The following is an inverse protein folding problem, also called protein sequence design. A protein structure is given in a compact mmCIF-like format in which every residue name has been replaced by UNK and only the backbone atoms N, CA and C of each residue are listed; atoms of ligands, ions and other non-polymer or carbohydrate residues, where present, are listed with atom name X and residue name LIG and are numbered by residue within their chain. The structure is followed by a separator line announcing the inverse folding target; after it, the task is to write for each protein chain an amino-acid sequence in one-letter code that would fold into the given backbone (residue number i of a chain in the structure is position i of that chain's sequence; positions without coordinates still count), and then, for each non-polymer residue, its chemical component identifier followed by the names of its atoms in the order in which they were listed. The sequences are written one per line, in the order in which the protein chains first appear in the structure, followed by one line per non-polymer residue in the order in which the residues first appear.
data_IF_469155979344
#
_entry.id   IF_469155979344
#
_cell.length_a   1.000
_cell.length_b   1.000
_cell.length_c   1.000
_cell.angle_alpha   90.00
_cell.angle_beta   90.00
_cell.angle_gamma   90.00
#
_symmetry.space_group_name_H-M   'P 1'
#
loop_
_entity.id
_entity.type
_entity.pdbx_description
1 polymer ?
#
# COMPACT_ATOMS: atom_id res chain seq x y z
N UNK A 1 3.24 -6.59 -10.89
CA UNK A 1 3.72 -6.02 -9.08
C UNK A 1 3.80 -4.44 -8.60
N UNK A 2 3.25 -3.81 -7.95
CA UNK A 2 3.41 -2.36 -8.17
C UNK A 2 4.13 -2.18 -7.12
N UNK A 3 4.95 -0.87 -6.84
CA UNK A 3 6.04 -0.71 -5.27
C UNK A 3 4.87 0.45 -4.66
N UNK A 4 3.98 0.50 -3.71
CA UNK A 4 3.57 1.56 -3.13
C UNK A 4 4.83 1.81 -1.71
N UNK A 5 5.18 2.94 -1.61
CA UNK A 5 5.66 3.17 0.26
C UNK A 5 5.10 3.11 1.11
N UNK A 6 4.76 2.66 2.23
CA UNK A 6 3.96 2.89 3.25
C UNK A 6 4.80 4.09 3.85
N UNK A 7 4.31 5.19 4.05
CA UNK A 7 4.71 6.45 4.65
C UNK A 7 4.01 7.59 4.47
N UNK A 8 4.56 8.81 5.57
CA UNK A 8 3.86 9.47 5.31
C UNK A 8 5.02 11.04 5.40
N UNK A 9 6.36 10.54 5.22
CA UNK A 9 7.50 11.17 5.42
C UNK A 9 8.12 11.34 3.54
N UNK A 10 7.92 13.04 3.62
CA UNK A 10 7.70 13.27 1.94
C UNK A 10 9.64 13.46 1.29
N UNK A 11 10.48 13.50 2.20
CA UNK A 11 11.71 12.40 2.27
C UNK A 11 11.62 10.87 1.27
N UNK A 12 11.06 10.71 1.94
CA UNK A 12 11.02 9.02 1.89
C UNK A 12 10.77 8.56 0.40
N UNK A 13 9.89 9.56 -0.02
CA UNK A 13 8.36 9.51 -0.71
C UNK A 13 9.25 9.94 -2.23
N UNK A 14 10.31 10.81 -1.83
CA UNK A 14 10.96 11.64 -2.92
C UNK A 14 12.17 10.77 -3.32
N UNK A 15 12.92 10.28 -2.48
CA UNK A 15 13.78 9.16 -2.55
C UNK A 15 13.54 8.11 -3.03
N UNK A 16 12.51 7.58 -2.81
CA UNK A 16 11.82 6.11 -3.56
C UNK A 16 11.23 6.61 -5.05
N UNK A 17 10.61 7.95 -5.65
CA UNK A 17 10.40 8.56 -6.69
C UNK A 17 12.10 8.43 -7.14
N UNK A 18 12.90 9.25 -6.95
CA UNK A 18 14.02 9.33 -7.61
C UNK A 18 14.99 7.99 -8.57
N UNK A 19 14.72 6.84 -7.08
CA UNK A 19 14.92 5.80 -7.35
C UNK A 19 14.23 5.01 -8.61
N UNK A 20 12.92 5.61 -9.14
CA UNK A 20 12.53 5.00 -10.33
C UNK A 20 11.62 3.74 -9.87
N UNK A 21 11.10 3.55 -9.23
CA UNK A 21 10.44 2.55 -8.16
C UNK A 21 9.20 2.89 -7.48
N UNK A 22 9.03 4.04 -7.59
CA UNK A 22 7.50 4.83 -7.03
C UNK A 22 5.89 4.23 -7.95
N UNK A 23 5.33 3.17 -7.65
CA UNK A 23 4.08 3.15 -8.13
C UNK A 23 2.91 3.86 -7.49
N UNK A 24 2.96 4.17 -6.55
CA UNK A 24 2.05 5.04 -5.06
C UNK A 24 2.30 5.10 -4.12
N UNK A 25 1.58 5.70 -2.88
CA UNK A 25 2.06 5.26 -1.10
C UNK A 25 0.61 5.20 -0.45
N UNK A 26 0.80 4.50 0.01
CA UNK A 26 -0.27 4.31 1.28
C UNK A 26 0.19 5.16 2.63
N UNK A 27 -0.92 5.62 3.02
CA UNK A 27 -0.78 6.50 4.02
C UNK A 27 -1.83 5.75 5.62
N UNK A 28 -1.57 6.25 6.71
CA UNK A 28 -2.75 5.82 7.29
C UNK A 28 -2.08 7.11 8.97
N UNK A 29 -3.39 7.09 9.94
CA UNK A 29 -3.27 7.81 10.75
C UNK A 29 -2.19 8.07 11.52
N UNK A 30 -1.97 6.80 11.98
CA UNK A 30 -0.19 6.85 12.54
C UNK A 30 0.68 7.22 12.20
N UNK A 31 0.89 6.70 10.88
CA UNK A 31 2.15 7.93 10.26
C UNK A 31 1.57 8.97 9.63
N UNK A 32 1.00 9.32 9.61
CA UNK A 32 0.57 11.26 9.78
C UNK A 32 1.00 11.86 11.02
N UNK A 33 0.44 10.78 11.95
CA UNK A 33 0.57 11.21 13.26
C UNK A 33 2.36 11.36 13.79
N UNK A 34 2.63 10.21 12.99
CA UNK A 34 4.32 10.50 13.33
C UNK A 34 4.78 11.21 12.98
N UNK A 35 4.74 12.36 11.42
CA UNK A 35 5.25 13.13 10.88
C UNK A 35 4.73 14.35 11.59
N UNK A 36 3.75 14.69 12.42
CA UNK A 36 3.46 15.82 13.25
C UNK A 36 1.95 16.16 12.42
N UNK A 37 1.74 15.68 11.41
CA UNK A 37 0.07 16.21 10.54
C UNK A 37 -0.62 15.88 11.51
N UNK A 38 -1.57 17.02 11.77
CA UNK A 38 -2.60 17.51 12.28
C UNK A 38 -3.58 18.61 11.75
N UNK A 39 -5.04 18.14 12.15
CA UNK A 39 -5.87 18.95 11.89
C UNK A 39 -6.65 18.70 10.74
N UNK A 40 -7.60 19.21 10.00
CA UNK A 40 -8.12 18.76 8.68
C UNK A 40 -7.67 19.38 7.38
N UNK A 41 -7.01 20.77 7.43
CA UNK A 41 -5.96 21.32 6.79
C UNK A 41 -4.86 20.97 6.56
N UNK A 42 -3.95 20.53 7.76
CA UNK A 42 -2.53 20.37 7.87
C UNK A 42 -3.11 19.33 6.90
N UNK A 43 -3.74 17.76 6.95
CA UNK A 43 -3.73 16.53 6.42
C UNK A 43 -3.93 16.89 4.69
N UNK A 44 -4.95 17.64 4.81
CA UNK A 44 -5.44 17.75 3.11
C UNK A 44 -4.05 18.00 2.60
N UNK A 45 -3.78 19.67 2.60
CA UNK A 45 -1.80 19.96 2.25
C UNK A 45 -1.07 18.81 2.18
N UNK A 46 -0.96 18.05 3.03
CA UNK A 46 0.02 16.69 3.19
C UNK A 46 0.02 16.29 2.40
N UNK A 47 -2.04 15.57 1.72
CA UNK A 47 -2.42 15.18 0.66
C UNK A 47 -1.80 15.32 -0.56
N UNK A 48 -1.81 16.72 -0.67
CA UNK A 48 -1.50 17.58 -1.84
C UNK A 48 0.06 17.54 -2.21
N UNK A 49 0.54 17.80 -1.32
CA UNK A 49 2.41 17.36 -1.68
C UNK A 49 2.61 15.92 -1.72
N UNK A 50 1.90 14.91 -0.94
CA UNK A 50 2.03 13.54 -1.84
C UNK A 50 1.98 13.67 -3.44
N UNK A 51 0.47 14.04 -3.57
CA UNK A 51 0.25 13.86 -5.11
C UNK A 51 1.20 15.13 -5.93
N UNK A 52 1.50 16.11 -5.64
CA UNK A 52 2.93 16.55 -6.52
C UNK A 52 4.08 16.02 -6.77
N UNK A 53 4.15 15.02 -6.00
CA UNK A 53 5.46 13.97 -6.16
C UNK A 53 5.15 13.07 -6.57
N UNK A 54 3.46 12.15 -6.50
CA UNK A 54 3.27 11.34 -6.95
C UNK A 54 2.55 10.85 -8.02
N UNK A 55 2.78 10.35 -9.24
CA UNK A 55 1.87 10.28 -10.45
C UNK A 55 0.48 9.46 -10.16
N UNK A 56 0.95 8.11 -9.12
CA UNK A 56 1.06 7.00 -9.33
C UNK A 56 -0.47 6.86 -8.25
N UNK A 57 -1.11 5.99 -7.69
CA UNK A 57 -2.27 6.19 -6.25
C UNK A 57 -1.75 6.14 -4.71
N UNK A 58 -2.37 7.32 -4.31
CA UNK A 58 -2.16 7.90 -3.14
C UNK A 58 -3.63 7.15 -2.12
N UNK A 59 -3.39 6.52 -0.80
CA UNK A 59 -4.22 5.55 -0.32
C UNK A 59 -4.16 6.62 1.17
N UNK A 60 -5.43 7.47 1.06
CA UNK A 60 -6.00 8.16 2.23
C UNK A 60 -6.84 7.70 3.09
N UNK A 61 -6.92 8.01 3.92
CA UNK A 61 -8.02 6.52 5.34
C UNK A 61 -8.75 7.50 5.78
N UNK A 62 -10.34 7.42 5.79
CA UNK A 62 -10.90 8.18 6.67
C UNK A 62 -10.98 7.66 8.21
N UNK A 63 -11.33 8.57 9.17
CA UNK A 63 -11.13 8.74 10.41
C UNK A 63 -12.69 7.95 11.44
N UNK A 64 -13.69 8.40 10.70
CA UNK A 64 -15.00 8.01 11.04
C UNK A 64 -14.94 6.50 10.97
N UNK A 65 -16.10 5.76 11.69
CA UNK A 65 -16.60 4.56 11.76
C UNK A 65 -17.97 4.23 11.41
N UNK A 66 -18.70 5.41 10.79
CA UNK A 66 -20.16 5.28 10.83
C UNK A 66 -20.35 5.32 9.00
N UNK A 67 -21.43 4.99 8.86
CA UNK A 67 -21.44 4.85 7.10
C UNK A 67 -21.73 6.72 6.63
N UNK A 68 -22.68 7.50 7.39
CA UNK A 68 -22.63 8.58 6.91
C UNK A 68 -21.70 9.60 6.98
N UNK A 69 -21.13 9.27 7.93
CA UNK A 69 -19.77 9.92 8.11
C UNK A 69 -18.16 9.84 7.25
N UNK A 70 -18.32 9.01 6.89
CA UNK A 70 -17.24 7.89 5.99
C UNK A 70 -17.37 8.04 4.84
N UNK A 71 -18.53 8.37 4.14
CA UNK A 71 -19.47 8.84 2.68
C UNK A 71 -18.31 10.16 2.66
N UNK A 72 -18.90 11.21 3.80
CA UNK A 72 -18.57 12.24 3.96
C UNK A 72 -17.69 12.80 3.54
N UNK A 73 -16.12 12.18 4.41
CA UNK A 73 -14.92 12.12 4.84
C UNK A 73 -14.35 11.61 2.93
N UNK A 74 -14.73 10.63 3.25
CA UNK A 74 -14.17 9.80 1.39
C UNK A 74 -14.40 10.94 0.46
N UNK A 75 -15.64 11.09 0.26
CA UNK A 75 -15.86 12.57 -0.87
C UNK A 75 -15.06 13.64 -0.43
N UNK A 76 -14.89 14.00 0.91
CA UNK A 76 -13.98 15.22 0.96
C UNK A 76 -11.93 14.68 0.55
N UNK A 77 -11.85 13.68 0.75
CA UNK A 77 -10.43 13.05 0.28
C UNK A 77 -10.46 12.84 -0.88
N UNK A 78 -11.67 12.36 -1.58
CA UNK A 78 -11.62 12.08 -3.13
C UNK A 78 -10.87 13.63 -4.13
N UNK A 79 -11.85 14.59 -3.76
CA UNK A 79 -11.93 15.79 -4.14
C UNK A 79 -10.49 16.42 -3.99
N UNK A 80 -9.42 15.90 -3.50
CA UNK A 80 -8.20 16.78 -3.60
C UNK A 80 -7.74 16.12 -4.47
N UNK A 81 -7.55 15.12 -5.04
CA UNK A 81 -6.82 15.01 -6.46
C UNK A 81 -7.44 13.69 -6.98
N UNK A 82 -7.38 13.66 -8.17
CA UNK A 82 -8.07 11.89 -9.22
C UNK A 82 -6.87 10.87 -8.64
N UNK A 83 -5.97 11.21 -7.94
CA UNK A 83 -4.78 9.86 -7.95
C UNK A 83 -5.37 9.53 -6.25
N UNK A 84 -5.89 9.92 -5.44
CA UNK A 84 -6.58 9.64 -3.80
C UNK A 84 -7.55 8.27 -4.68
N UNK A 85 -6.91 7.51 -3.44
CA UNK A 85 -7.60 6.32 -3.09
C UNK A 85 -8.27 6.05 -2.14
N UNK A 86 -9.46 6.21 -1.64
CA UNK A 86 -10.41 6.51 -0.46
C UNK A 86 -9.69 5.20 0.28
N UNK A 87 -9.23 5.07 1.25
CA UNK A 87 -9.12 4.09 1.90
C UNK A 87 -9.97 3.69 3.68
N UNK A 88 -10.71 2.98 3.42
CA UNK A 88 -11.95 2.07 4.45
C UNK A 88 -11.39 1.12 5.15
N UNK A 89 -12.04 0.96 6.29
CA UNK A 89 -11.35 0.16 7.11
C UNK A 89 -12.57 -1.13 7.00
N UNK A 90 -12.36 -2.40 6.93
CA UNK A 90 -13.24 -3.47 7.01
C UNK A 90 -13.80 -3.48 8.44
N UNK A 91 -15.00 -2.94 8.13
CA UNK A 91 -16.45 -2.83 9.19
C UNK A 91 -17.73 -3.05 8.04
N UNK A 92 -18.84 -3.43 9.18
CA UNK A 92 -20.21 -3.28 8.15
C UNK A 92 -20.59 -2.04 7.52
N UNK A 93 -20.20 -1.12 8.14
CA UNK A 93 -20.29 0.80 7.59
C UNK A 93 -19.48 0.59 6.78
N UNK A 94 -18.24 0.58 6.52
CA UNK A 94 -16.92 0.29 5.45
C UNK A 94 -17.62 -0.66 4.61
N UNK A 95 -17.89 -1.43 4.92
CA UNK A 95 -18.39 -2.38 3.09
C UNK A 95 -19.78 -1.74 2.53
N UNK A 96 -20.62 -0.92 3.19
CA UNK A 96 -21.65 0.16 2.81
C UNK A 96 -20.87 1.06 2.14
N UNK A 97 -19.80 1.76 2.53
CA UNK A 97 -18.82 2.95 1.86
C UNK A 97 -18.28 2.86 0.96
N UNK A 98 -17.74 1.21 1.08
CA UNK A 98 -17.06 0.52 -0.57
C UNK A 98 -18.05 0.44 -1.72
N UNK A 99 -19.07 0.33 -1.39
CA UNK A 99 -20.56 0.23 -2.25
C UNK A 99 -21.04 1.64 -3.22
N UNK A 100 -20.75 2.53 -1.69
CA UNK A 100 -21.22 3.47 -2.25
C UNK A 100 -20.29 4.73 -3.41
N UNK A 101 -19.03 4.83 -2.78
CA UNK A 101 -17.51 4.51 -3.52
C UNK A 101 -17.82 4.12 -5.14
N UNK A 102 -17.99 2.88 -5.29
CA UNK A 102 -17.67 2.02 -6.23
C UNK A 102 -18.85 2.51 -7.21
N UNK A 103 -20.14 3.03 -7.07
CA UNK A 103 -21.09 3.13 -7.89
C UNK A 103 -20.65 4.90 -8.32
N UNK A 104 -19.71 5.34 -7.64
CA UNK A 104 -19.82 7.11 -8.20
C UNK A 104 -18.59 6.63 -9.00
N UNK A 105 -17.92 5.70 -9.38
CA UNK A 105 -16.55 5.22 -9.73
C UNK A 105 -15.14 5.78 -9.13
N UNK A 106 -15.34 6.24 -7.91
CA UNK A 106 -14.47 6.54 -6.86
C UNK A 106 -13.99 5.33 -6.33
N UNK A 107 -12.67 5.06 -6.71
CA UNK A 107 -11.64 4.00 -5.97
C UNK A 107 -11.34 3.90 -4.41
N UNK A 108 -11.28 2.61 -4.49
CA UNK A 108 -11.01 2.66 -2.39
C UNK A 108 -10.30 1.81 -2.70
N UNK A 109 -9.74 1.55 -1.22
CA UNK A 109 -8.70 0.67 -0.58
C UNK A 109 -9.45 -0.26 0.59
N UNK A 110 -9.63 -1.18 0.83
CA UNK A 110 -10.24 -1.71 1.78
C UNK A 110 -9.35 -2.68 2.70
N UNK A 111 -8.84 -1.61 4.20
CA UNK A 111 -7.86 -1.81 5.43
C UNK A 111 -8.32 -3.07 6.44
N UNK A 112 -7.83 -3.15 7.27
CA UNK A 112 -7.31 -4.07 8.20
C UNK A 112 -8.06 -5.37 8.16
N UNK A 113 -7.41 -6.14 6.81
CA UNK A 113 -8.08 -7.39 5.99
C UNK A 113 -7.08 -8.40 7.04
N UNK A 114 -8.10 -9.79 7.49
CA UNK A 114 -7.10 -10.52 8.63
C UNK A 114 -7.47 -12.00 7.93
N UNK A 115 -8.73 -11.79 6.75
CA UNK A 115 -9.02 -13.14 6.35
C UNK A 115 -9.22 -13.13 5.30
N UNK A 116 -9.36 -14.11 4.25
CA UNK A 116 -9.85 -14.40 2.89
C UNK A 116 -11.50 -14.23 2.70
N UNK A 117 -12.06 -14.43 3.95
CA UNK A 117 -13.79 -14.31 3.88
C UNK A 117 -13.94 -11.99 3.82
N UNK A 118 -13.20 -11.83 4.83
CA UNK A 118 -12.94 -10.23 4.48
C UNK A 118 -12.63 -9.41 3.15
N UNK A 119 -11.81 -10.06 2.83
CA UNK A 119 -10.97 -9.79 1.33
C UNK A 119 -12.69 -10.04 0.46
N UNK A 120 -12.59 -10.84 0.23
CA UNK A 120 -13.97 -11.45 -0.67
C UNK A 120 -15.03 -10.35 -0.32
N UNK A 121 -15.63 -10.15 0.68
CA UNK A 121 -16.48 -9.33 1.38
C UNK A 121 -16.23 -7.42 0.26
N UNK A 122 -15.32 -7.08 0.55
CA UNK A 122 -14.62 -5.94 -0.06
C UNK A 122 -14.85 -6.10 -1.49
N UNK A 123 -14.50 -7.13 -1.92
CA UNK A 123 -14.06 -7.34 -3.54
C UNK A 123 -15.62 -7.64 -4.21
N UNK A 124 -16.34 -7.96 -3.60
CA UNK A 124 -17.59 -8.08 -3.92
C UNK A 124 -18.64 -6.78 -3.86
N UNK A 125 -17.83 -5.95 -2.44
CA UNK A 125 -18.57 -4.27 -2.75
C UNK A 125 -17.96 -3.57 -3.82
N UNK A 126 -17.09 -4.43 -4.33
CA UNK A 126 -16.61 -3.54 -5.32
C UNK A 126 -15.07 -2.67 -4.93
N UNK A 127 -14.65 -2.42 -4.25
CA UNK A 127 -13.45 -2.61 -3.57
C UNK A 127 -12.24 -2.31 -5.04
N UNK A 128 -11.66 -1.20 -4.93
CA UNK A 128 -10.45 -1.37 -6.02
C UNK A 128 -9.39 -2.04 -5.55
N UNK A 129 -8.71 -1.71 -4.18
CA UNK A 129 -8.07 -2.35 -3.75
C UNK A 129 -8.82 -3.09 -2.18
N UNK A 130 -7.65 -4.46 -2.28
CA UNK A 130 -7.41 -5.02 -0.81
C UNK A 130 -6.52 -4.96 0.13
N UNK A 131 -6.10 -4.47 1.46
CA UNK A 131 -4.89 -4.43 1.73
C UNK A 131 -5.09 -5.31 3.22
N UNK A 132 -4.49 -7.16 2.95
CA UNK A 132 -4.29 -7.53 4.00
C UNK A 132 -3.16 -7.66 4.74
N UNK A 133 -3.08 -7.56 6.42
CA UNK A 133 -1.89 -7.32 6.79
C UNK A 133 -1.60 -8.27 7.19
N UNK A 134 -0.15 -8.90 6.72
CA UNK A 134 0.59 -9.87 6.55
C UNK A 134 1.14 -9.82 8.02
N UNK A 135 2.24 -8.96 7.92
CA UNK A 135 3.18 -9.01 8.95
C UNK A 135 2.59 -8.72 10.80
N UNK A 136 1.02 -8.30 10.49
CA UNK A 136 0.65 -8.37 11.92
C UNK A 136 -0.12 -10.06 12.43
N UNK A 137 -0.16 -10.36 11.42
CA UNK A 137 -0.69 -11.95 11.18
C UNK A 137 0.86 -12.56 11.90
N UNK A 138 1.91 -12.54 11.30
CA UNK A 138 3.04 -12.95 11.37
C UNK A 138 3.63 -12.66 13.11
N UNK A 139 3.32 -11.51 13.70
CA UNK A 139 3.40 -10.88 15.17
C UNK A 139 2.81 -12.00 15.94
N UNK A 140 1.84 -12.45 15.62
CA UNK A 140 0.79 -13.35 16.67
C UNK A 140 1.28 -15.15 16.26
N UNK A 141 2.45 -15.26 15.75
CA UNK A 141 2.49 -16.43 15.04
C UNK A 141 1.79 -17.41 14.25
N UNK A 142 1.25 -16.18 12.98
CA UNK A 142 0.15 -17.28 12.39
C UNK A 142 0.90 -16.39 10.33
N UNK A 143 1.00 -17.62 9.82
CA UNK A 143 1.48 -17.22 8.25
C UNK A 143 0.98 -16.47 7.77
N UNK A 144 0.82 -15.13 7.72
CA UNK A 144 0.24 -13.88 7.31
C UNK A 144 0.66 -14.16 5.53
N UNK A 145 1.76 -14.66 5.13
CA UNK A 145 1.87 -15.15 3.21
C UNK A 145 0.56 -16.17 2.78
N UNK A 146 0.48 -17.23 3.80
CA UNK A 146 -0.65 -18.27 3.99
C UNK A 146 -2.30 -17.01 3.29
N UNK A 147 -2.57 -16.54 3.86
CA UNK A 147 -3.59 -14.92 3.74
C UNK A 147 -3.62 -15.05 2.31
N UNK A 148 -2.30 -14.35 1.74
CA UNK A 148 -1.88 -13.58 0.53
C UNK A 148 -1.95 -15.06 -0.55
N UNK A 149 -1.68 -16.00 0.02
CA UNK A 149 -1.99 -16.87 -1.29
C UNK A 149 -3.42 -17.55 -1.37
N UNK A 150 -4.13 -17.68 -0.21
CA UNK A 150 -5.66 -18.09 -0.22
C UNK A 150 -6.57 -16.80 -0.93
N UNK A 151 -6.38 -15.39 -0.88
CA UNK A 151 -6.92 -14.29 -1.41
C UNK A 151 -6.49 -14.59 -2.83
N UNK A 152 -5.45 -14.56 -3.29
CA UNK A 152 -4.68 -14.49 -5.04
C UNK A 152 -5.59 -16.37 -5.33
N UNK A 153 -5.97 -16.93 -4.98
CA UNK A 153 -6.47 -18.06 -5.72
C UNK A 153 -7.85 -17.86 -5.67
N UNK A 154 -8.49 -17.22 -4.76
CA UNK A 154 -9.86 -17.11 -4.66
C UNK A 154 -10.13 -15.54 -5.83
N UNK A 155 -9.45 -15.01 -5.67
CA UNK A 155 -9.47 -13.45 -6.64
C UNK A 155 -9.54 -14.13 -8.25
N UNK A 156 -8.40 -15.24 -8.66
CA UNK A 156 -8.28 -15.40 -9.56
C UNK A 156 -9.60 -16.40 -10.22
N UNK A 157 -10.12 -17.54 -9.03
CA UNK A 157 -11.06 -18.20 -9.72
C UNK A 157 -12.10 -17.82 -10.08
N UNK A 158 -12.89 -16.47 -9.27
CA UNK A 158 -13.52 -15.58 -9.83
C UNK A 158 -13.25 -14.28 -10.81
N UNK A 159 -12.63 -14.06 -10.80
CA UNK A 159 -11.89 -12.71 -12.25
C UNK A 159 -11.85 -11.58 -11.43
N UNK A 160 -11.89 -11.55 -9.88
CA UNK A 160 -11.82 -9.97 -9.08
C UNK A 160 -11.57 -9.08 -10.04
N UNK A 161 -11.25 -8.10 -10.43
CA UNK A 161 -10.33 -6.86 -10.50
C UNK A 161 -10.13 -6.13 -9.86
N UNK A 162 -10.44 -6.35 -8.49
CA UNK A 162 -9.70 -6.30 -7.04
C UNK A 162 -8.44 -6.30 -6.90
N UNK A 163 -7.01 -5.49 -6.86
CA UNK A 163 -6.07 -5.86 -6.67
C UNK A 163 -5.51 -6.04 -4.87
N UNK A 164 -4.99 -6.99 -5.14
CA UNK A 164 -4.27 -7.42 -3.83
C UNK A 164 -3.10 -6.63 -3.70
N UNK A 165 -3.26 -5.72 -2.45
CA UNK A 165 -1.96 -4.75 -1.78
C UNK A 165 -1.70 -5.83 -0.86
N UNK A 166 -0.97 -6.22 -0.74
CA UNK A 166 -0.02 -7.11 0.37
C UNK A 166 0.68 -5.84 0.92
N UNK A 167 -0.07 -5.66 2.69
CA UNK A 167 0.45 -4.62 3.71
C UNK A 167 0.95 -5.05 5.04
N UNK A 168 1.46 -4.48 5.70
CA UNK A 168 1.77 -4.46 7.12
C UNK A 168 3.43 -5.39 6.78
N UNK A 169 4.05 -5.13 5.17
CA UNK A 169 5.22 -5.82 5.30
C UNK A 169 6.41 -5.53 6.18
N UNK A 170 7.30 -6.60 6.78
CA UNK A 170 8.02 -6.07 7.47
C UNK A 170 9.84 -6.34 6.90
N UNK A 171 9.57 -7.20 6.03
CA UNK A 171 11.72 -7.47 5.48
C UNK A 171 11.33 -7.90 4.11
N UNK A 172 12.59 -7.94 3.51
CA UNK A 172 12.72 -8.06 1.71
C UNK A 172 12.52 -9.78 1.65
N UNK A 173 11.80 -10.60 2.38
CA UNK A 173 11.54 -11.59 2.18
C UNK A 173 9.82 -11.52 2.30
N UNK A 174 9.33 -10.47 2.49
CA UNK A 174 7.73 -10.75 2.28
C UNK A 174 7.68 -10.27 0.89
N UNK A 175 8.34 -9.32 0.43
CA UNK A 175 8.47 -8.66 -0.70
C UNK A 175 8.27 -9.79 -1.32
N UNK A 176 9.96 -10.61 -1.81
CA UNK A 176 9.64 -11.72 -2.90
C UNK A 176 8.69 -12.49 -2.84
N UNK A 177 8.12 -13.21 -1.60
CA UNK A 177 7.09 -13.91 -1.55
C UNK A 177 5.99 -13.73 -1.71
N UNK A 178 5.58 -12.35 -1.49
CA UNK A 178 4.25 -11.70 -2.18
C UNK A 178 4.58 -11.81 -3.88
N UNK A 179 5.58 -11.30 -4.30
CA UNK A 179 5.83 -11.60 -5.53
C UNK A 179 5.78 -12.72 -6.15
N UNK A 180 6.38 -13.56 -5.95
CA UNK A 180 6.07 -15.75 -6.09
C UNK A 180 4.53 -15.67 -6.18
N UNK A 181 3.75 -15.38 -4.87
CA UNK A 181 2.24 -15.64 -5.01
C UNK A 181 1.61 -14.93 -5.98
N UNK A 182 1.99 -13.86 -6.35
CA UNK A 182 1.39 -12.91 -7.68
C UNK A 182 0.46 -12.35 -7.16
N UNK A 183 0.76 -11.22 -5.45
CA UNK A 183 0.28 -10.07 -5.10
C UNK A 183 0.27 -9.15 -6.14
N UNK A 184 -0.81 -7.82 -6.58
CA UNK A 184 -0.48 -7.07 -7.40
C UNK A 184 -0.22 -5.74 -7.43
N UNK A 185 -0.11 -5.56 -5.95
CA UNK A 185 0.77 -4.28 -5.25
C UNK A 185 1.39 -5.05 -3.48
N UNK A 186 2.74 -4.48 -3.55
CA UNK A 186 3.20 -4.85 -2.21
C UNK A 186 3.25 -2.84 -1.83
N UNK A 187 2.73 -2.36 -0.19
CA UNK A 187 3.20 -1.36 0.16
C UNK A 187 4.26 -1.68 1.21
N UNK A 188 5.28 -1.10 1.32
CA UNK A 188 6.37 -1.32 2.50
C UNK A 188 6.48 -0.19 3.30
N UNK A 189 7.29 -0.01 3.92
CA UNK A 189 8.33 0.98 5.02
C UNK A 189 9.58 1.07 3.49
N UNK A 190 10.31 2.25 2.99
CA UNK A 190 11.34 2.29 2.60
C UNK A 190 12.56 1.02 3.11
N UNK A 191 12.80 0.99 4.11
CA UNK A 191 13.70 -0.22 4.09
C UNK A 191 14.37 -1.25 3.72
N UNK A 192 12.19 -1.93 4.10
CA UNK A 192 12.57 -3.85 3.14
C UNK A 192 12.66 -3.42 1.65
N UNK A 193 12.42 -2.38 1.27
CA UNK A 193 12.43 -2.06 -0.43
C UNK A 193 14.06 -1.87 -0.35
N UNK A 194 14.58 -1.34 0.23
CA UNK A 194 16.28 -1.00 -0.17
C UNK A 194 17.08 -1.87 0.25
N UNK A 195 16.92 -2.91 1.36
CA UNK A 195 16.89 -3.81 1.08
C UNK A 195 17.32 -5.02 0.07
N UNK A 196 16.23 -5.20 -0.75
CA UNK A 196 16.56 -5.76 -1.94
C UNK A 196 17.80 -5.53 -2.63
N UNK A 197 18.58 -4.68 -2.64
CA UNK A 197 19.20 -3.70 -3.74
C UNK A 197 20.66 -4.66 -2.67
N UNK A 198 20.30 -5.27 -1.52
CA UNK A 198 21.81 -5.57 -1.59
C UNK A 198 21.88 -6.91 -1.22
N UNK A 199 23.46 -7.49 -1.81
CA UNK A 199 23.35 -8.31 -1.82
C UNK A 199 25.77 -8.43 -1.46
N UNK A 200 25.75 -9.45 -0.92
CA UNK A 200 27.40 -9.57 -0.63
C UNK A 200 28.30 -10.01 -2.13
N UNK A 201 27.64 -10.46 -2.83
CA UNK A 201 28.28 -10.80 -4.19
C UNK A 201 28.08 -9.99 -5.25
N UNK A 202 26.92 -8.78 -4.64
CA UNK A 202 26.93 -7.70 -5.36
C UNK A 202 28.52 -6.96 -5.50
N UNK A 203 28.20 -6.48 -4.14
CA UNK A 203 29.40 -5.81 -3.18
C UNK A 203 30.61 -6.33 -3.55
N UNK A 204 31.49 -7.38 -3.40
CA UNK A 204 32.52 -8.12 -3.72
C UNK A 204 32.75 -8.16 -5.61
N UNK A 205 31.73 -7.89 -6.12
CA UNK A 205 31.74 -8.16 -7.57
C UNK A 205 32.23 -6.63 -8.26
N UNK A 206 31.59 -5.45 -7.87
CA UNK A 206 31.60 -4.08 -7.90
C UNK A 206 32.99 -3.90 -7.20
N UNK A 207 33.84 -4.22 -6.42
CA UNK A 207 34.83 -3.80 -5.66
C UNK A 207 35.74 -4.78 -6.69
N UNK A 208 35.69 -5.76 -7.14
CA UNK A 208 36.46 -6.71 -8.11
C UNK A 208 36.72 -5.86 -9.36
N UNK A 209 35.78 -5.56 -10.16
CA UNK A 209 35.57 -4.75 -11.31
C UNK A 209 36.16 -3.73 -11.00
N UNK A 210 36.22 -2.92 -10.11
CA UNK A 210 36.83 -1.21 -9.89
C UNK A 210 37.76 -1.39 -9.81
N UNK A 211 39.01 -2.31 -9.26
CA UNK A 211 40.49 -2.94 -9.03
C UNK A 211 40.83 -3.57 -10.46
N UNK A 212 40.02 -4.22 -11.38
CA UNK A 212 40.82 -3.80 -12.73
C UNK A 212 40.60 -3.30 -13.59
N UNK A 213 39.41 -2.34 -13.15
CA UNK A 213 39.09 -1.17 -14.13
C UNK A 213 40.29 -0.26 -14.34
N UNK A 214 40.97 -0.50 -12.72
CA UNK A 214 42.51 0.40 -12.93
C UNK A 214 43.50 -0.16 -13.25
N UNK A 215 43.60 -1.19 -13.96
CA UNK A 215 44.46 -1.87 -14.65
C UNK A 215 44.49 -1.40 -16.35
N UNK A 216 43.20 -1.40 -16.35
CA UNK A 216 42.95 -0.57 -18.14
C UNK A 216 43.36 0.89 -18.15
N UNK A 217 43.68 1.80 -17.51
CA UNK A 217 44.41 3.16 -17.37
C UNK A 217 45.66 2.84 -17.93
#
# INVERSE_FOLDING_TARGET
MKFFIDTANLEQIKEAKDLGILDGVTTNPSLMAKEGIRGAEAIKNHYKAICEIVDGDISAEVLSTTFEEMIKEGDELAAIHPNIVVKIPMIKDGIKALKYFSDKGIRTNCTLIFSAGQALLAAKAGASYVSPFLGRLDDISTDGLNLIQEIRLIFDNYMYETEILAASIRHSMHIIDCAKIGADVITSPLPPILSLLKHPLTDSGLAQFISDSEKLA
#
